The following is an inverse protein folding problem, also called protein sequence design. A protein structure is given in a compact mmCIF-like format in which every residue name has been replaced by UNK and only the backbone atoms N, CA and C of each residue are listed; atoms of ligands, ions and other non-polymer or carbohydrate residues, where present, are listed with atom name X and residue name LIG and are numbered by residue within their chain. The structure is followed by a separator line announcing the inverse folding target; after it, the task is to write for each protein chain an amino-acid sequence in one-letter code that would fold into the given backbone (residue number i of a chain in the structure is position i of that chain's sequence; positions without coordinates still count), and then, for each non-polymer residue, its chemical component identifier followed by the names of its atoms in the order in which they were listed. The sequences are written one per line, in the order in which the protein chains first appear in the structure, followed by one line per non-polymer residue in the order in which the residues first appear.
data_IF_914467991083
#
_entry.id   IF_914467991083
#
_cell.length_a   1.000
_cell.length_b   1.000
_cell.length_c   1.000
_cell.angle_alpha   90.00
_cell.angle_beta   90.00
_cell.angle_gamma   90.00
#
_symmetry.space_group_name_H-M   'P 1'
#
loop_
_entity.id
_entity.type
_entity.pdbx_description
1 polymer ?
#
# COMPACT_ATOMS: atom_id res chain seq x y z
N UNK A 1 63.46 20.93 40.40
CA UNK A 1 63.57 20.25 41.35
C UNK A 1 62.08 19.82 41.26
N UNK A 2 61.49 18.54 41.90
CA UNK A 2 60.70 17.80 41.62
C UNK A 2 59.28 18.18 42.34
N UNK A 3 58.62 17.62 42.01
CA UNK A 3 57.20 16.76 42.53
C UNK A 3 55.97 16.58 41.54
N UNK A 4 55.53 15.51 40.77
CA UNK A 4 54.68 14.49 41.39
C UNK A 4 53.64 14.83 42.01
N UNK A 5 51.99 14.24 42.06
CA UNK A 5 51.64 13.76 41.19
C UNK A 5 50.55 13.12 41.58
N UNK A 6 49.40 13.29 41.26
CA UNK A 6 48.38 12.71 42.14
C UNK A 6 46.99 12.49 41.19
N UNK A 7 46.39 11.14 40.83
CA UNK A 7 45.39 10.63 40.29
C UNK A 7 44.39 9.76 41.32
N UNK A 8 43.45 9.61 40.58
CA UNK A 8 41.97 8.91 41.14
C UNK A 8 40.00 9.06 41.14
N UNK A 9 39.88 8.52 39.93
CA UNK A 9 38.35 8.27 40.32
C UNK A 9 37.59 8.10 41.42
N UNK A 10 36.11 8.35 41.32
CA UNK A 10 35.28 8.47 42.40
C UNK A 10 33.85 7.57 41.24
N UNK A 11 34.01 6.07 42.14
CA UNK A 11 33.42 5.29 42.07
C UNK A 11 31.34 5.43 42.34
N UNK A 12 30.68 5.66 41.57
CA UNK A 12 29.36 6.08 41.81
C UNK A 12 28.79 4.50 42.01
N UNK A 13 28.38 4.28 43.21
CA UNK A 13 27.69 2.60 43.29
C UNK A 13 25.75 2.70 43.28
N UNK A 14 25.69 1.50 42.63
CA UNK A 14 24.69 1.16 42.46
C UNK A 14 23.68 1.32 43.62
N UNK A 15 22.49 1.72 44.36
CA UNK A 15 22.17 1.26 45.15
C UNK A 15 20.23 0.69 44.76
N UNK A 16 19.91 -0.76 44.96
CA UNK A 16 19.03 -1.02 44.28
C UNK A 16 17.94 -0.90 45.55
N UNK A 17 17.04 0.11 45.46
CA UNK A 17 16.24 -0.32 46.66
C UNK A 17 15.17 -1.16 46.21
N UNK A 18 14.27 -2.39 47.06
CA UNK A 18 12.94 -2.90 46.89
C UNK A 18 11.88 -2.58 47.64
N UNK A 19 11.09 -2.29 47.23
CA UNK A 19 10.00 -1.78 47.89
C UNK A 19 8.74 -1.90 47.28
N UNK A 20 8.19 -3.08 47.05
CA UNK A 20 6.69 -3.64 46.54
C UNK A 20 6.21 -4.45 48.14
N UNK A 21 5.06 -3.11 48.87
CA UNK A 21 4.16 -3.87 49.73
C UNK A 21 2.94 -4.68 49.23
N UNK A 22 2.93 -5.93 50.03
CA UNK A 22 1.54 -6.56 49.87
C UNK A 22 0.62 -6.31 50.12
N UNK A 23 -0.47 -5.76 49.19
CA UNK A 23 -1.57 -5.09 49.23
C UNK A 23 -2.74 -6.12 49.21
N UNK A 24 -3.56 -6.61 49.96
CA UNK A 24 -3.94 -8.04 49.81
C UNK A 24 -5.81 -7.11 49.27
N UNK A 25 -6.58 -7.45 47.97
CA UNK A 25 -8.39 -7.12 47.50
C UNK A 25 -8.64 -6.94 46.63
N UNK A 26 -8.96 -7.43 46.11
CA UNK A 26 -10.29 -8.26 46.45
C UNK A 26 -11.49 -8.08 45.63
N UNK A 27 -11.84 -8.60 44.82
CA UNK A 27 -13.09 -8.70 43.94
C UNK A 27 -13.84 -9.74 43.38
N UNK A 28 -14.44 -10.60 43.77
CA UNK A 28 -15.14 -12.04 43.07
C UNK A 28 -16.45 -11.12 42.43
N UNK A 29 -16.21 -11.52 41.10
CA UNK A 29 -17.37 -11.41 39.99
C UNK A 29 -18.41 -12.09 40.01
N UNK A 30 -19.46 -11.94 40.05
CA UNK A 30 -20.60 -12.89 39.81
C UNK A 30 -20.47 -13.48 38.13
N UNK A 31 -21.38 -14.88 38.26
CA UNK A 31 -21.40 -15.01 36.79
C UNK A 31 -23.00 -16.06 37.21
N UNK A 32 -24.32 -15.38 37.18
CA UNK A 32 -25.00 -15.98 37.45
C UNK A 32 -25.39 -16.13 35.38
N UNK A 33 -26.10 -17.70 35.73
CA UNK A 33 -26.59 -18.38 34.39
C UNK A 33 -27.84 -17.70 33.98
N UNK A 34 -27.83 -17.60 32.14
CA UNK A 34 -29.58 -17.00 32.41
C UNK A 34 -29.76 -17.74 30.60
N UNK A 35 -30.07 -18.80 30.56
CA UNK A 35 -30.91 -18.96 29.33
C UNK A 35 -31.93 -18.23 29.21
N UNK A 36 -31.80 -17.85 28.07
CA UNK A 36 -33.11 -16.81 27.24
C UNK A 36 -33.40 -17.69 25.50
N UNK A 37 -34.34 -17.92 25.53
CA UNK A 37 -34.68 -18.47 24.04
C UNK A 37 -34.52 -17.50 22.27
N UNK A 38 -34.56 -18.68 21.71
CA UNK A 38 -34.32 -18.27 20.23
C UNK A 38 -35.52 -17.27 20.01
N UNK A 39 -35.39 -16.34 19.06
CA UNK A 39 -36.56 -15.56 18.09
C UNK A 39 -36.67 -16.25 17.00
N UNK A 40 -37.51 -16.30 16.26
CA UNK A 40 -38.45 -17.59 15.28
C UNK A 40 -37.70 -16.97 13.90
N UNK A 41 -38.13 -17.64 12.41
CA UNK A 41 -37.97 -17.41 11.59
C UNK A 41 -39.19 -16.85 10.95
N UNK A 42 -39.28 -15.49 10.16
CA UNK A 42 -40.73 -15.31 9.73
C UNK A 42 -40.78 -15.89 7.96
N UNK A 43 -41.94 -16.18 7.57
CA UNK A 43 -42.15 -17.19 6.11
C UNK A 43 -42.05 -16.30 5.23
N UNK A 44 -41.46 -16.81 4.00
CA UNK A 44 -41.69 -16.54 2.27
C UNK A 44 -42.37 -16.02 1.59
N UNK A 45 -43.10 -15.16 1.33
CA UNK A 45 -43.85 -15.11 0.78
C UNK A 45 -43.95 -14.64 -0.80
N UNK A 46 -44.48 -15.50 -1.57
CA UNK A 46 -43.98 -15.15 -3.00
C UNK A 46 -45.01 -14.82 -3.85
N UNK A 47 -45.68 -13.91 -4.62
CA UNK A 47 -46.51 -14.02 -5.54
C UNK A 47 -45.94 -12.52 -6.56
N UNK A 48 -46.73 -12.08 -8.02
CA UNK A 48 -46.06 -12.55 -9.07
C UNK A 48 -46.21 -11.25 -9.92
N UNK A 49 -45.15 -12.14 -10.74
CA UNK A 49 -44.81 -11.18 -12.33
C UNK A 49 -45.81 -10.39 -12.59
N UNK A 50 -45.72 -9.60 -13.56
CA UNK A 50 -46.67 -8.76 -14.48
C UNK A 50 -45.65 -8.57 -15.37
N UNK A 51 -45.88 -9.17 -16.63
CA UNK A 51 -45.24 -8.57 -17.88
C UNK A 51 -46.02 -7.67 -18.91
N UNK A 52 -45.55 -6.54 -19.28
CA UNK A 52 -46.39 -5.69 -20.26
C UNK A 52 -45.48 -4.75 -20.85
N UNK A 53 -45.36 -5.28 -22.33
CA UNK A 53 -44.52 -3.88 -23.41
C UNK A 53 -45.07 -4.95 -24.60
N UNK A 54 -44.84 -4.82 -26.00
CA UNK A 54 -45.33 -3.11 -26.25
C UNK A 54 -46.67 -2.96 -27.05
N UNK A 55 -46.85 -2.13 -27.27
CA UNK A 55 -47.17 -0.95 -28.33
C UNK A 55 -46.29 0.07 -29.21
N UNK A 56 -46.36 -0.41 -30.52
CA UNK A 56 -45.92 0.56 -31.58
C UNK A 56 -47.10 1.09 -32.65
N UNK A 57 -46.92 2.05 -33.15
CA UNK A 57 -47.02 2.11 -34.52
C UNK A 57 -45.70 2.58 -35.28
N UNK A 58 -44.93 2.66 -36.38
CA UNK A 58 -45.55 2.91 -37.70
C UNK A 58 -45.71 4.44 -38.28
N UNK A 59 -45.45 5.41 -39.07
CA UNK A 59 -44.64 4.84 -40.44
C UNK A 59 -43.78 5.66 -40.76
N UNK A 60 -43.34 5.57 -41.95
CA UNK A 60 -42.97 6.47 -43.49
C UNK A 60 -41.95 7.40 -43.16
N UNK A 61 -41.09 7.41 -43.65
CA UNK A 61 -40.92 7.85 -45.02
C UNK A 61 -40.71 9.13 -45.39
N UNK A 62 -39.26 10.02 -45.52
CA UNK A 62 -39.04 10.36 -47.38
C UNK A 62 -37.52 11.24 -47.27
N UNK A 63 -37.16 10.96 -47.90
CA UNK A 63 -36.05 11.06 -48.64
C UNK A 63 -36.09 12.75 -49.60
N UNK A 64 -35.33 13.88 -49.27
CA UNK A 64 -34.61 14.31 -50.31
C UNK A 64 -33.44 14.90 -50.51
N UNK A 65 -32.30 14.49 -50.94
CA UNK A 65 -31.10 15.18 -51.38
C UNK A 65 -30.96 16.33 -51.63
N UNK A 66 -30.27 17.40 -51.31
CA UNK A 66 -29.90 18.88 -52.57
C UNK A 66 -28.61 19.44 -52.01
N UNK A 67 -27.52 19.13 -52.80
CA UNK A 67 -26.46 20.31 -53.04
C UNK A 67 -26.49 21.46 -53.63
N UNK A 68 -25.91 22.42 -52.94
CA UNK A 68 -24.93 23.28 -53.41
C UNK A 68 -24.23 24.47 -53.06
N UNK A 69 -23.28 24.96 -53.58
CA UNK A 69 -22.07 25.36 -52.75
C UNK A 69 -22.57 27.20 -53.06
N UNK A 70 -21.67 28.39 -52.29
CA UNK A 70 -21.19 29.53 -52.69
C UNK A 70 -20.38 29.71 -51.98
N UNK A 71 -19.72 29.80 -52.72
CA UNK A 71 -18.36 31.46 -52.44
C UNK A 71 -18.25 32.42 -51.31
N UNK A 72 -16.85 32.50 -51.09
CA UNK A 72 -16.01 33.59 -50.35
C UNK A 72 -16.74 35.26 -50.92
N UNK A 73 -15.93 36.38 -50.86
CA UNK A 73 -14.51 36.60 -50.54
C UNK A 73 -14.53 37.19 -49.09
N UNK A 74 -12.92 37.52 -49.07
CA UNK A 74 -12.58 38.63 -47.89
C UNK A 74 -12.14 40.04 -48.90
N UNK A 75 -11.99 41.08 -48.47
CA UNK A 75 -11.06 41.30 -47.79
C UNK A 75 -11.03 42.01 -46.07
N UNK A 76 -10.08 42.86 -45.49
CA UNK A 76 -8.48 43.82 -46.16
C UNK A 76 -7.53 43.37 -44.73
N UNK A 77 -6.59 44.09 -45.16
CA UNK A 77 -5.73 44.49 -43.78
C UNK A 77 -4.91 45.81 -44.11
N UNK A 78 -4.99 47.51 -43.54
CA UNK A 78 -3.49 47.93 -43.42
C UNK A 78 -2.80 48.19 -42.51
N UNK A 79 -1.54 48.43 -42.25
CA UNK A 79 -0.69 48.84 -41.77
C UNK A 79 -0.64 49.97 -40.58
N UNK A 80 0.41 49.61 -39.67
CA UNK A 80 0.47 50.95 -38.92
C UNK A 80 1.03 52.44 -39.19
N UNK A 81 0.86 53.12 -38.72
CA UNK A 81 2.37 53.73 -38.07
C UNK A 81 2.68 53.80 -36.83
N UNK A 82 4.13 54.09 -36.78
CA UNK A 82 4.61 54.65 -35.10
C UNK A 82 4.19 56.12 -34.54
N UNK A 83 4.46 56.05 -32.99
CA UNK A 83 4.66 57.00 -32.59
C UNK A 83 5.40 57.39 -30.98
N UNK A 84 6.24 58.47 -30.97
CA UNK A 84 7.33 58.29 -29.68
C UNK A 84 6.43 59.55 -29.27
N UNK A 85 6.62 59.24 -27.63
CA UNK A 85 6.45 60.01 -26.57
C UNK A 85 6.60 59.91 -25.15
N UNK A 86 7.66 60.47 -24.71
CA UNK A 86 8.03 60.52 -23.68
C UNK A 86 8.14 59.86 -21.84
N UNK A 87 8.70 59.19 -21.64
CA UNK A 87 8.77 58.67 -19.77
C UNK A 87 8.16 59.76 -18.90
N UNK A 88 7.55 59.17 -17.77
CA UNK A 88 7.78 59.77 -16.65
C UNK A 88 8.80 58.96 -15.56
N UNK A 89 9.47 59.40 -14.66
CA UNK A 89 10.75 58.69 -13.93
C UNK A 89 9.86 58.32 -12.74
N UNK A 90 9.59 57.16 -12.38
CA UNK A 90 8.85 56.74 -11.04
C UNK A 90 9.97 55.84 -10.39
N UNK A 91 10.18 55.58 -9.12
CA UNK A 91 11.33 55.16 -8.31
C UNK A 91 10.97 53.48 -7.86
N UNK A 92 11.74 53.10 -7.88
CA UNK A 92 12.26 51.58 -7.35
C UNK A 92 11.86 51.51 -5.58
N UNK A 93 10.56 51.03 -5.63
CA UNK A 93 10.10 50.22 -4.11
C UNK A 93 10.02 48.97 -4.34
N UNK A 94 11.13 47.87 -3.69
CA UNK A 94 11.39 46.77 -4.09
C UNK A 94 9.58 45.89 -2.46
N UNK A 95 8.97 45.01 -3.56
CA UNK A 95 7.93 44.33 -2.79
C UNK A 95 8.74 43.19 -1.59
N UNK A 96 9.07 43.40 -0.75
CA UNK A 96 9.47 42.06 -0.10
C UNK A 96 8.68 40.96 0.15
N UNK A 97 9.44 39.70 -0.61
CA UNK A 97 8.83 38.43 -1.41
C UNK A 97 9.08 37.91 0.32
N UNK A 98 8.13 37.40 0.99
CA UNK A 98 7.56 36.52 2.28
C UNK A 98 7.42 35.44 2.50
N UNK A 99 8.49 34.49 1.80
CA UNK A 99 8.78 33.02 1.98
C UNK A 99 7.95 32.67 3.13
N UNK A 100 6.57 32.14 2.38
CA UNK A 100 5.77 31.07 3.53
C UNK A 100 6.39 29.65 2.99
N UNK A 101 7.25 29.30 4.00
CA UNK A 101 7.37 27.77 4.43
C UNK A 101 5.95 26.86 4.40
N UNK A 102 5.81 25.78 3.81
CA UNK A 102 4.91 24.62 4.03
C UNK A 102 5.00 24.16 4.93
N UNK A 103 4.03 24.43 6.69
CA UNK A 103 4.56 23.89 7.59
C UNK A 103 3.57 22.05 7.13
N UNK A 104 4.43 21.10 7.35
CA UNK A 104 3.99 19.56 7.62
C UNK A 104 4.89 19.25 8.13
N UNK A 105 3.80 18.93 9.38
CA UNK A 105 4.20 18.10 10.45
C UNK A 105 2.97 17.78 11.34
N UNK A 106 2.70 16.37 11.53
CA UNK A 106 1.08 16.15 12.16
C UNK A 106 1.98 16.37 13.67
N UNK A 107 1.97 16.97 14.50
CA UNK A 107 2.20 16.84 15.83
C UNK A 107 2.58 15.59 16.48
N UNK A 108 3.40 15.37 17.07
CA UNK A 108 4.30 14.11 17.20
C UNK A 108 3.43 13.35 18.17
N UNK A 109 2.05 14.05 19.27
CA UNK A 109 0.94 13.04 19.62
C UNK A 109 0.41 12.24 19.08
N UNK A 110 0.03 12.46 17.61
CA UNK A 110 -1.06 11.49 17.05
C UNK A 110 -0.41 9.84 16.55
N UNK A 111 0.64 9.86 16.43
CA UNK A 111 1.91 8.44 16.39
C UNK A 111 1.45 8.04 16.89
N UNK A 112 1.69 8.60 18.43
CA UNK A 112 2.15 7.97 19.86
C UNK A 112 0.74 7.64 20.15
N UNK A 113 -0.83 8.56 20.00
CA UNK A 113 -1.82 7.42 20.46
C UNK A 113 -2.13 6.58 19.46
N UNK A 114 -1.40 6.41 18.45
CA UNK A 114 -1.86 5.21 17.51
C UNK A 114 -0.87 3.93 18.12
N UNK A 115 -0.15 4.17 18.37
CA UNK A 115 1.27 3.19 18.95
C UNK A 115 0.34 2.51 20.43
N UNK A 116 0.27 3.50 21.09
CA UNK A 116 -0.44 3.40 22.43
C UNK A 116 -2.03 2.25 22.32
N UNK A 117 -2.30 2.79 21.16
CA UNK A 117 -3.84 2.05 21.21
C UNK A 117 -3.68 0.59 20.67
N UNK A 118 -2.58 0.38 19.54
CA UNK A 118 -1.99 -1.29 19.57
C UNK A 118 -1.68 -1.92 20.34
N UNK A 119 -0.89 -1.40 20.77
CA UNK A 119 0.21 -2.43 22.22
C UNK A 119 -1.16 -2.83 23.00
N UNK A 120 -2.43 -1.57 23.54
CA UNK A 120 -2.92 -1.71 24.21
C UNK A 120 -3.73 -3.11 24.37
N UNK A 121 -4.35 -2.92 22.84
CA UNK A 121 -5.52 -3.89 22.07
C UNK A 121 -4.47 -5.64 21.98
N UNK A 122 -3.49 -5.28 21.67
CA UNK A 122 -2.35 -6.41 21.75
C UNK A 122 -2.47 -7.37 22.87
N UNK A 123 -2.11 -6.40 24.06
CA UNK A 123 -1.75 -6.90 25.82
C UNK A 123 -3.24 -7.17 25.78
N UNK A 124 -4.82 -6.61 25.86
CA UNK A 124 -5.69 -6.90 26.39
C UNK A 124 -6.46 -8.18 26.04
N UNK A 125 -6.39 -8.33 24.61
CA UNK A 125 -6.38 -9.86 23.77
C UNK A 125 -5.78 -10.66 23.71
N UNK A 126 -4.98 -11.12 24.56
CA UNK A 126 -3.51 -11.40 25.27
C UNK A 126 -3.16 -12.37 23.50
N UNK A 127 -3.05 -11.42 22.43
CA UNK A 127 -2.82 -11.90 20.86
C UNK A 127 -0.91 -12.14 20.95
N UNK A 128 -1.06 -13.45 20.34
CA UNK A 128 0.19 -14.08 20.06
C UNK A 128 0.67 -13.03 18.58
N UNK A 129 1.63 -12.33 18.87
CA UNK A 129 2.41 -11.21 17.86
C UNK A 129 3.40 -11.81 17.35
N UNK A 130 3.51 -11.97 16.04
CA UNK A 130 4.84 -12.58 15.21
C UNK A 130 5.97 -11.63 15.46
N UNK A 131 7.20 -11.98 15.62
CA UNK A 131 8.68 -11.58 15.79
C UNK A 131 8.98 -10.03 15.13
N UNK A 132 8.37 -10.33 13.83
CA UNK A 132 8.45 -8.95 12.85
C UNK A 132 8.19 -7.82 13.47
N UNK A 133 6.08 -8.41 13.88
CA UNK A 133 4.97 -6.99 14.42
C UNK A 133 5.78 -6.72 15.85
N UNK A 134 6.15 -7.42 16.56
CA UNK A 134 6.95 -7.17 17.83
C UNK A 134 8.59 -6.42 17.80
N UNK A 135 8.77 -6.57 17.07
CA UNK A 135 10.35 -5.57 16.53
C UNK A 135 9.65 -4.22 15.89
N UNK A 136 8.97 -4.31 15.05
CA UNK A 136 8.68 -2.78 14.56
C UNK A 136 7.67 -2.35 16.23
N UNK A 137 6.62 -2.65 16.54
CA UNK A 137 6.25 -2.01 17.81
C UNK A 137 7.17 -1.59 18.89
N UNK A 138 8.48 -2.33 19.14
CA UNK A 138 9.74 -1.71 20.14
C UNK A 138 10.28 -1.10 19.32
N UNK A 139 10.37 -1.13 18.27
CA UNK A 139 11.46 0.07 17.38
C UNK A 139 10.56 1.61 17.46
N UNK A 140 9.93 1.75 17.10
CA UNK A 140 8.78 2.55 17.34
C UNK A 140 8.22 3.46 19.02
N UNK A 141 8.27 2.42 20.07
CA UNK A 141 8.78 2.54 21.05
C UNK A 141 9.80 3.44 21.33
N UNK A 142 10.97 3.11 20.99
CA UNK A 142 12.16 3.34 20.86
C UNK A 142 12.57 5.31 20.66
N UNK A 143 11.34 4.95 19.24
CA UNK A 143 11.84 5.81 18.50
C UNK A 143 10.98 6.82 19.26
N UNK A 144 9.44 7.17 19.60
CA UNK A 144 9.30 7.77 20.70
C UNK A 144 9.70 8.16 21.75
N UNK A 145 10.61 7.34 22.38
CA UNK A 145 11.07 7.53 23.88
C UNK A 145 12.29 8.75 23.35
N UNK A 146 12.81 8.93 22.18
CA UNK A 146 13.82 9.79 21.87
C UNK A 146 13.49 10.96 21.66
N UNK A 147 12.13 11.48 20.91
CA UNK A 147 11.52 12.79 20.57
C UNK A 147 10.75 13.28 21.80
N UNK A 148 11.18 13.25 23.18
CA UNK A 148 10.50 13.41 23.93
C UNK A 148 9.02 13.10 24.51
N UNK A 149 8.46 12.30 24.26
CA UNK A 149 7.11 11.54 24.63
C UNK A 149 7.03 11.16 26.00
N UNK A 150 5.96 10.96 26.58
CA UNK A 150 5.65 10.92 28.12
C UNK A 150 6.61 9.49 28.51
N UNK A 151 7.49 9.99 28.85
CA UNK A 151 7.80 8.27 29.34
C UNK A 151 8.01 7.32 30.32
N UNK A 152 6.65 8.03 31.34
CA UNK A 152 6.24 6.72 32.01
C UNK A 152 5.20 6.17 31.09
N UNK A 153 4.44 6.65 30.42
CA UNK A 153 3.80 6.33 29.09
C UNK A 153 4.30 5.30 27.94
N UNK A 154 5.93 5.85 27.70
CA UNK A 154 6.79 5.11 26.95
C UNK A 154 6.96 3.56 27.76
N UNK A 155 7.14 3.79 28.74
CA UNK A 155 7.48 2.60 29.83
C UNK A 155 6.84 1.56 29.69
N UNK A 156 5.30 2.06 30.16
CA UNK A 156 4.08 1.53 30.64
C UNK A 156 3.37 0.41 28.86
N UNK A 157 4.04 0.75 28.10
CA UNK A 157 3.76 0.48 26.80
C UNK A 157 4.78 -0.80 27.07
N UNK A 158 5.97 -0.22 26.68
CA UNK A 158 7.48 -1.28 26.71
C UNK A 158 7.23 -2.46 27.71
N UNK A 159 6.26 -2.36 28.63
CA UNK A 159 6.02 -3.02 29.87
C UNK A 159 5.00 -4.14 29.02
N UNK A 160 3.62 -3.55 28.49
CA UNK A 160 2.59 -4.58 28.41
C UNK A 160 3.43 -5.41 26.92
N UNK A 161 4.05 -4.93 25.98
CA UNK A 161 4.69 -5.57 25.18
C UNK A 161 5.61 -6.53 25.20
N UNK A 162 6.52 -6.38 26.69
CA UNK A 162 7.04 -7.73 26.95
C UNK A 162 6.26 -8.71 27.60
N UNK A 163 5.34 -8.33 28.07
CA UNK A 163 4.13 -9.75 28.12
C UNK A 163 3.48 -10.26 27.39
N UNK A 164 3.46 -10.11 25.46
CA UNK A 164 3.03 -10.68 24.50
C UNK A 164 4.18 -10.83 23.93
N UNK A 165 5.25 -10.86 24.54
CA UNK A 165 6.53 -11.64 23.55
C UNK A 165 6.81 -12.88 23.37
N UNK A 166 7.01 -13.03 21.97
CA UNK A 166 6.77 -14.45 21.41
C UNK A 166 7.61 -15.36 21.96
N UNK A 167 8.92 -15.16 22.76
CA UNK A 167 10.13 -15.70 23.22
C UNK A 167 9.15 -16.30 24.21
N UNK A 168 8.37 -15.83 24.96
CA UNK A 168 7.51 -15.78 26.48
C UNK A 168 6.50 -17.16 26.23
N UNK A 169 5.52 -17.63 24.76
CA UNK A 169 4.93 -18.29 24.44
C UNK A 169 5.88 -19.51 24.93
N UNK A 170 5.60 -20.67 25.81
CA UNK A 170 5.71 -21.71 26.35
C UNK A 170 5.38 -22.72 24.72
N UNK A 171 6.47 -23.31 24.12
CA UNK A 171 5.94 -24.26 23.34
C UNK A 171 5.15 -25.35 23.63
N UNK A 172 3.96 -25.63 23.20
CA UNK A 172 2.89 -26.82 23.36
C UNK A 172 3.01 -27.46 22.28
N UNK A 173 3.81 -28.82 22.14
CA UNK A 173 4.23 -29.77 21.21
C UNK A 173 3.23 -30.22 19.98
N UNK A 174 4.18 -30.33 18.79
CA UNK A 174 3.35 -30.65 17.61
C UNK A 174 3.85 -31.99 17.66
N UNK A 175 2.97 -32.63 17.00
CA UNK A 175 3.06 -34.13 16.71
C UNK A 175 4.31 -34.88 15.64
N UNK A 176 4.58 -35.73 15.49
CA UNK A 176 6.02 -36.07 14.96
C UNK A 176 5.52 -36.52 13.12
N UNK A 177 5.84 -35.94 12.12
CA UNK A 177 6.04 -37.04 11.13
C UNK A 177 5.44 -38.40 10.66
N UNK A 178 4.70 -39.26 10.28
CA UNK A 178 5.00 -39.78 8.91
C UNK A 178 5.28 -40.51 8.05
N UNK A 179 5.56 -41.80 7.78
CA UNK A 179 6.69 -41.89 6.53
C UNK A 179 6.28 -41.57 5.22
N UNK A 180 7.25 -41.29 4.48
CA UNK A 180 7.40 -41.01 2.90
C UNK A 180 6.95 -42.36 2.49
N UNK A 181 5.93 -42.78 1.78
CA UNK A 181 6.03 -43.87 -0.14
C UNK A 181 6.83 -43.36 -1.04
N UNK A 182 7.31 -44.24 -2.11
CA UNK A 182 8.32 -43.50 -2.82
C UNK A 182 7.82 -43.18 -4.16
N UNK A 183 8.51 -43.33 -5.47
CA UNK A 183 7.02 -42.73 -6.67
C UNK A 183 6.47 -43.91 -7.38
N UNK A 184 5.42 -43.73 -7.69
CA UNK A 184 4.38 -44.41 -8.99
C UNK A 184 4.52 -43.28 -9.67
N UNK A 185 5.12 -44.01 -10.66
CA UNK A 185 4.96 -43.09 -12.30
C UNK A 185 3.91 -43.00 -12.80
N UNK A 186 2.65 -42.38 -12.96
CA UNK A 186 2.09 -42.15 -13.76
C UNK A 186 1.98 -41.04 -14.80
N UNK A 187 1.55 -41.08 -16.12
CA UNK A 187 1.72 -40.17 -17.01
C UNK A 187 1.10 -39.24 -16.77
N UNK A 188 2.31 -37.82 -17.26
CA UNK A 188 1.92 -36.64 -17.22
C UNK A 188 0.90 -36.13 -18.31
N UNK A 189 -0.32 -36.43 -17.63
CA UNK A 189 -1.69 -35.19 -17.84
C UNK A 189 -0.77 -33.55 -18.07
N UNK A 190 -0.81 -33.47 -19.25
CA UNK A 190 0.02 -31.97 -19.79
C UNK A 190 -0.89 -31.34 -19.86
N UNK A 191 -0.76 -30.69 -18.75
CA UNK A 191 -1.53 -29.29 -18.32
C UNK A 191 -0.65 -28.28 -18.80
N UNK A 192 -1.68 -27.89 -19.79
CA UNK A 192 -1.95 -26.44 -20.84
C UNK A 192 -1.48 -25.71 -19.44
N UNK A 193 -0.50 -24.76 -19.85
CA UNK A 193 -0.06 -23.55 -19.42
C UNK A 193 -1.01 -22.67 -19.22
N UNK A 194 -2.27 -22.30 -18.54
CA UNK A 194 -3.11 -21.46 -17.99
C UNK A 194 -2.95 -20.21 -18.39
N UNK A 195 -1.80 -19.80 -19.02
CA UNK A 195 -1.24 -18.38 -19.42
C UNK A 195 -0.52 -18.57 -20.57
N UNK A 196 -0.30 -17.40 -21.33
CA UNK A 196 0.36 -17.22 -22.47
C UNK A 196 1.90 -16.53 -22.14
N UNK A 197 2.81 -17.32 -22.77
CA UNK A 197 4.36 -16.81 -22.11
C UNK A 197 4.53 -15.07 -23.24
N UNK A 198 4.52 -14.43 -22.76
CA UNK A 198 5.51 -12.87 -22.64
C UNK A 198 6.45 -12.49 -21.61
N UNK A 199 7.50 -12.51 -21.44
CA UNK A 199 8.09 -11.89 -20.55
C UNK A 199 8.62 -10.33 -20.45
N UNK A 200 7.78 -9.75 -21.69
CA UNK A 200 7.51 -8.41 -22.20
C UNK A 200 6.22 -7.55 -22.48
N UNK A 201 4.98 -7.91 -21.62
CA UNK A 201 3.82 -7.28 -22.28
C UNK A 201 4.01 -5.95 -22.46
N UNK A 202 3.29 -5.35 -22.97
CA UNK A 202 3.30 -3.89 -22.82
C UNK A 202 2.36 -3.12 -21.99
N UNK A 203 1.89 -2.18 -21.18
CA UNK A 203 1.08 -1.69 -20.49
C UNK A 203 0.60 -0.70 -20.93
N UNK A 204 -0.56 -0.60 -21.85
CA UNK A 204 -1.39 0.29 -22.99
C UNK A 204 -2.38 1.29 -22.04
N UNK A 205 -2.60 1.40 -20.73
CA UNK A 205 -3.41 1.91 -20.19
C UNK A 205 -3.00 2.88 -18.90
N UNK A 206 -3.49 3.47 -18.63
CA UNK A 206 -2.58 4.24 -16.77
C UNK A 206 -3.26 3.64 -15.82
N UNK A 207 -3.01 3.23 -14.97
CA UNK A 207 -3.36 2.21 -13.41
C UNK A 207 -4.22 3.06 -12.63
N UNK A 208 -4.33 4.52 -13.06
CA UNK A 208 -4.48 5.55 -12.29
C UNK A 208 -4.87 6.77 -12.77
N UNK A 209 -5.47 8.11 -12.23
CA UNK A 209 -5.82 8.98 -12.88
C UNK A 209 -4.96 10.00 -12.19
N UNK A 210 -3.80 10.07 -13.46
CA UNK A 210 -2.59 10.19 -13.23
C UNK A 210 -2.44 12.12 -12.79
N UNK A 211 -3.04 12.90 -13.05
CA UNK A 211 -3.54 13.86 -12.33
C UNK A 211 -3.74 14.32 -10.98
N UNK A 212 -3.94 13.07 -10.82
CA UNK A 212 -4.14 13.25 -8.94
C UNK A 212 -2.70 12.38 -8.11
N UNK A 213 -2.10 11.77 -8.72
CA UNK A 213 -0.74 11.79 -8.64
C UNK A 213 0.10 13.08 -8.00
N UNK A 214 0.14 13.04 -6.70
CA UNK A 214 1.35 14.07 -5.92
C UNK A 214 2.98 13.37 -6.49
N UNK A 215 3.18 12.50 -6.03
CA UNK A 215 4.22 12.07 -6.48
C UNK A 215 4.33 10.28 -6.50
N UNK A 216 5.60 9.59 -6.99
CA UNK A 216 5.71 8.12 -7.54
C UNK A 216 7.21 7.79 -6.85
N UNK A 217 7.18 7.26 -5.93
CA UNK A 217 8.26 6.59 -5.16
C UNK A 217 8.77 5.20 -6.05
N UNK A 218 10.01 5.37 -6.83
CA UNK A 218 10.23 4.03 -7.50
C UNK A 218 10.91 2.88 -6.96
N UNK A 219 10.74 1.57 -6.71
CA UNK A 219 11.23 0.70 -6.61
C UNK A 219 13.07 0.63 -6.43
N UNK A 220 13.43 0.05 -5.85
CA UNK A 220 13.07 -0.68 -4.20
C UNK A 220 13.66 0.75 -3.62
N UNK A 221 12.66 0.66 -2.37
CA UNK A 221 12.55 1.28 -1.52
C UNK A 221 13.06 0.96 0.19
N UNK A 222 13.18 1.28 1.17
CA UNK A 222 13.33 0.85 2.60
C UNK A 222 12.18 1.40 3.28
N UNK A 223 11.42 0.76 4.07
CA UNK A 223 10.14 1.11 4.73
C UNK A 223 10.66 1.63 6.10
N UNK A 224 9.88 1.85 7.12
CA UNK A 224 10.56 2.45 8.92
C UNK A 224 11.23 0.61 9.08
N UNK A 225 12.60 0.97 8.76
CA UNK A 225 12.94 -0.32 9.60
C UNK A 225 13.82 -1.13 8.42
N UNK A 226 14.34 -2.62 8.59
CA UNK A 226 15.07 -3.13 7.82
C UNK A 226 14.23 -3.95 7.14
N UNK A 227 12.84 -3.24 6.23
CA UNK A 227 11.96 -4.06 5.32
C UNK A 227 12.30 -3.58 3.98
N UNK A 228 13.03 -4.27 3.05
CA UNK A 228 12.61 -4.38 1.87
C UNK A 228 11.68 -3.69 1.37
N UNK A 229 11.33 -3.07 0.05
CA UNK A 229 10.06 -2.94 -0.80
C UNK A 229 9.89 -2.75 -1.94
N UNK A 230 9.55 -3.88 -2.46
CA UNK A 230 9.86 -4.56 -4.39
C UNK A 230 9.21 -3.66 -5.13
N UNK A 231 8.27 -2.78 -4.89
CA UNK A 231 6.90 -2.29 -5.06
C UNK A 231 7.44 -0.67 -5.30
N UNK A 232 6.63 0.11 -6.26
CA UNK A 232 6.54 1.61 -6.30
C UNK A 232 5.43 1.94 -5.41
N UNK A 233 5.73 3.21 -4.19
CA UNK A 233 4.14 4.03 -3.80
C UNK A 233 3.97 4.92 -5.03
N UNK A 234 2.64 5.07 -5.08
CA UNK A 234 1.89 5.89 -5.61
C UNK A 234 1.32 6.67 -4.75
N UNK A 235 1.44 8.36 -4.58
CA UNK A 235 1.06 9.18 -3.48
C UNK A 235 -0.22 10.27 -4.39
N UNK A 236 -0.88 10.15 -3.21
CA UNK A 236 -2.08 10.42 -4.12
C UNK A 236 -2.78 11.84 -3.15
N UNK A 237 -2.10 12.19 -1.69
CA UNK A 237 -2.48 13.07 -1.14
C UNK A 237 -4.15 12.49 -0.48
N UNK A 238 -4.35 11.30 -0.15
CA UNK A 238 -5.36 10.95 0.40
C UNK A 238 -6.85 11.04 -0.75
N UNK A 239 -6.89 12.15 -1.85
CA UNK A 239 -7.22 11.62 -3.11
C UNK A 239 -8.07 10.16 -3.25
N UNK A 240 -9.40 9.99 -3.28
CA UNK A 240 -10.01 8.76 -3.71
C UNK A 240 -9.89 8.78 -5.16
N UNK A 241 -9.16 7.56 -5.61
CA UNK A 241 -8.37 7.49 -7.58
C UNK A 241 -9.12 6.24 -7.45
N UNK A 242 -9.37 6.12 -9.16
CA UNK A 242 -9.91 4.58 -9.68
C UNK A 242 -8.37 4.06 -9.69
N UNK A 243 -8.72 2.51 -9.51
CA UNK A 243 -7.44 1.67 -9.87
C UNK A 243 -7.93 1.38 -11.21
N UNK A 244 -6.77 0.70 -12.07
CA UNK A 244 -7.15 -0.33 -13.51
C UNK A 244 -6.62 -0.61 -13.67
N UNK A 245 -6.93 -1.88 -14.86
CA UNK A 245 -5.91 -2.41 -15.10
C UNK A 245 -5.13 -2.23 -16.14
N UNK A 246 -3.77 -1.95 -15.99
CA UNK A 246 -2.90 -1.74 -16.93
C UNK A 246 -2.73 -1.85 -18.51
N UNK A 247 -2.97 -3.33 -18.36
CA UNK A 247 -2.54 -4.68 -19.52
C UNK A 247 -3.93 -5.75 -19.55
N UNK A 248 -4.34 -6.38 -20.51
CA UNK A 248 -5.23 -7.32 -19.99
C UNK A 248 -4.39 -8.12 -18.92
N UNK A 249 -5.17 -8.70 -17.63
CA UNK A 249 -4.73 -9.53 -16.94
C UNK A 249 -5.83 -10.06 -16.23
N UNK A 250 -5.44 -11.28 -15.24
CA UNK A 250 -5.60 -12.15 -14.57
C UNK A 250 -5.60 -12.31 -13.24
N UNK A 251 -6.71 -11.70 -12.08
CA UNK A 251 -6.71 -12.07 -10.92
C UNK A 251 -6.10 -13.46 -10.08
N UNK A 252 -5.75 -13.49 -9.42
CA UNK A 252 -4.86 -15.24 -9.24
C UNK A 252 -5.19 -15.21 -7.86
N UNK A 253 -4.81 -14.21 -6.89
CA UNK A 253 -4.47 -14.28 -5.74
C UNK A 253 -5.31 -12.78 -4.76
N UNK A 254 -4.99 -12.88 -3.44
CA UNK A 254 -5.63 -11.58 -2.79
C UNK A 254 -5.60 -11.79 -1.44
N UNK A 255 -5.47 -10.53 -0.48
CA UNK A 255 -6.08 -10.47 0.90
C UNK A 255 -6.96 -9.53 1.02
N UNK A 256 -7.93 -9.30 2.33
CA UNK A 256 -8.56 -8.45 3.21
C UNK A 256 -7.63 -8.05 4.39
N UNK A 257 -6.99 -7.33 4.58
CA UNK A 257 -6.06 -7.39 6.22
C UNK A 257 -6.08 -5.95 7.05
N UNK A 258 -6.47 -6.16 8.05
CA UNK A 258 -6.81 -5.04 9.03
C UNK A 258 -4.84 -4.27 8.76
N UNK A 259 -5.47 -2.97 8.71
CA UNK A 259 -4.39 -1.78 8.46
C UNK A 259 -3.49 -1.72 7.27
N UNK A 260 -3.94 -2.51 6.24
CA UNK A 260 -3.36 -2.47 5.17
C UNK A 260 -4.38 -3.15 4.12
N UNK A 261 -5.57 -2.38 3.68
CA UNK A 261 -6.45 -2.83 2.98
C UNK A 261 -6.10 -3.19 1.42
N UNK A 262 -7.37 -4.05 0.94
CA UNK A 262 -6.86 -5.24 -0.50
C UNK A 262 -6.21 -5.14 -0.89
N UNK A 263 -5.22 -6.72 -1.00
CA UNK A 263 -3.89 -6.82 -1.84
C UNK A 263 -4.75 -7.22 -2.49
N UNK A 264 -3.80 -7.49 -3.98
CA UNK A 264 -3.88 -8.49 -5.10
C UNK A 264 -3.01 -8.97 -6.10
N UNK A 265 -2.82 -9.74 -6.98
CA UNK A 265 -2.00 -10.18 -7.67
C UNK A 265 -2.55 -10.87 -8.91
N UNK A 266 -2.13 -10.37 -9.83
CA UNK A 266 -2.46 -10.57 -11.32
C UNK A 266 -1.75 -10.80 -12.07
N UNK A 267 -1.83 -12.07 -12.80
CA UNK A 267 -0.98 -12.66 -14.03
C UNK A 267 -1.21 -11.85 -15.11
N UNK A 268 -0.39 -11.64 -15.75
CA UNK A 268 -0.42 -10.80 -17.14
C UNK A 268 0.11 -11.54 -18.08
N UNK A 269 1.09 -12.62 -17.91
CA UNK A 269 1.58 -13.61 -18.82
C UNK A 269 2.14 -14.85 -17.81
N UNK A 270 2.89 -15.85 -18.99
CA UNK A 270 3.44 -16.96 -17.80
C UNK A 270 4.62 -16.09 -16.41
N UNK A 271 5.27 -15.17 -17.27
CA UNK A 271 6.32 -14.53 -16.49
C UNK A 271 6.19 -13.43 -15.59
N UNK A 272 5.07 -12.56 -16.37
CA UNK A 272 4.65 -11.68 -15.27
C UNK A 272 3.44 -10.86 -14.67
N UNK A 273 4.03 -10.90 -13.11
CA UNK A 273 2.51 -10.74 -12.25
C UNK A 273 2.78 -9.18 -12.15
N UNK A 274 1.39 -8.54 -11.75
CA UNK A 274 1.63 -7.37 -11.10
C UNK A 274 0.91 -7.35 -9.88
N UNK A 275 1.32 -7.05 -8.95
CA UNK A 275 0.44 -6.31 -7.48
C UNK A 275 0.14 -5.16 -7.37
N UNK A 276 -1.18 -5.09 -7.07
CA UNK A 276 -1.78 -3.72 -5.93
C UNK A 276 -1.99 -4.04 -4.68
N UNK A 277 -1.18 -2.79 -4.01
CA UNK A 277 -1.81 -3.17 -2.30
C UNK A 277 -1.96 -1.81 -2.08
N UNK A 278 -2.49 -2.15 -0.66
CA UNK A 278 -3.26 -0.74 0.08
C UNK A 278 -4.31 -0.30 -1.00
N UNK A 279 -5.46 -1.08 -1.27
CA UNK A 279 -6.32 -1.18 -2.17
C UNK A 279 -7.53 -0.72 -0.96
N UNK A 280 -8.23 0.01 -1.21
CA UNK A 280 -9.52 0.53 -0.25
C UNK A 280 -10.92 -0.15 -0.40
N UNK A 281 -11.23 0.19 -1.71
CA UNK A 281 -12.70 -0.18 -1.97
C UNK A 281 -12.32 -1.30 -3.61
N UNK A 282 -12.51 -2.40 -3.68
CA UNK A 282 -12.31 -3.28 -4.86
C UNK A 282 -14.05 -3.14 -5.21
N UNK A 283 -14.34 -3.82 -6.79
CA UNK A 283 -15.13 -3.48 -7.40
C UNK A 283 -15.70 -4.97 -6.86
N UNK A 284 -16.79 -4.83 -7.32
CA UNK A 284 -18.01 -5.78 -6.25
C UNK A 284 -17.91 -7.90 -6.95
N UNK A 285 -17.35 -7.83 -7.61
CA UNK A 285 -16.61 -9.09 -8.09
C UNK A 285 -15.44 -9.40 -7.76
N UNK A 286 -14.56 -8.72 -7.42
CA UNK A 286 -13.18 -9.39 -6.21
C UNK A 286 -13.73 -9.24 -4.70
N UNK A 287 -14.38 -8.22 -4.21
CA UNK A 287 -15.16 -8.42 -2.88
C UNK A 287 -15.84 -9.59 -2.36
N UNK A 288 -16.31 -10.20 -3.35
CA UNK A 288 -17.16 -11.29 -2.94
C UNK A 288 -16.44 -12.65 -3.19
N UNK A 289 -15.16 -12.75 -3.30
CA UNK A 289 -14.17 -13.70 -3.53
C UNK A 289 -12.95 -13.91 -2.06
N UNK A 290 -13.29 -12.37 -1.52
CA UNK A 290 -12.53 -12.41 -0.13
C UNK A 290 -13.18 -12.33 1.02
N UNK A 291 -12.60 -12.83 2.05
CA UNK A 291 -13.61 -12.72 3.29
C UNK A 291 -13.86 -11.28 3.41
N UNK A 292 -15.36 -10.60 3.69
CA UNK A 292 -16.37 -9.57 4.30
C UNK A 292 -15.37 -8.89 5.02
N UNK A 293 -14.42 -9.54 6.52
CA UNK A 293 -14.48 -9.47 7.70
C UNK A 293 -12.52 -8.97 7.23
N UNK A 294 -12.01 -7.68 7.48
CA UNK A 294 -10.32 -7.62 7.36
C UNK A 294 -9.75 -9.15 8.55
N UNK A 295 -8.48 -9.54 7.85
CA UNK A 295 -7.90 -10.77 8.77
C UNK A 295 -6.64 -10.07 9.51
N UNK A 296 -6.60 -10.93 9.47
CA UNK A 296 -5.22 -10.11 11.08
C UNK A 296 -3.52 -10.30 10.00
N UNK A 297 -3.76 -11.25 9.15
CA UNK A 297 -2.35 -11.62 8.50
C UNK A 297 -2.70 -10.55 6.89
N UNK A 298 -1.52 -10.18 6.07
CA UNK A 298 -1.67 -9.43 4.68
C UNK A 298 -1.67 -10.71 3.74
N UNK A 299 -1.61 -12.12 4.46
CA UNK A 299 -1.37 -12.82 3.27
C UNK A 299 -2.19 -13.12 2.69
N UNK A 300 -2.02 -13.53 0.67
CA UNK A 300 -2.65 -13.44 -0.19
C UNK A 300 -3.30 -15.26 -0.12
N UNK A 301 -4.63 -15.23 -0.51
CA UNK A 301 -5.05 -17.08 -1.13
C UNK A 301 -5.18 -16.38 -1.94
N UNK A 302 -4.95 -18.02 -3.19
CA UNK A 302 -5.39 -18.23 -4.39
C UNK A 302 -7.09 -18.00 -4.32
N UNK A 303 -7.31 -17.19 -5.61
CA UNK A 303 -8.70 -16.59 -5.31
C UNK A 303 -9.09 -17.02 -7.29
N UNK A 304 -10.53 -17.68 -7.12
CA UNK A 304 -11.39 -18.22 -8.13
C UNK A 304 -11.00 -17.06 -9.52
N UNK A 305 -10.42 -17.85 -10.86
CA UNK A 305 -9.82 -16.05 -11.70
C UNK A 305 -10.76 -15.20 -12.06
N UNK A 306 -10.52 -14.23 -12.24
CA UNK A 306 -11.57 -12.95 -12.86
C UNK A 306 -10.51 -12.64 -13.75
N UNK A 307 -10.89 -12.19 -15.75
CA UNK A 307 -10.15 -11.48 -16.37
C UNK A 307 -10.39 -10.20 -16.35
N UNK A 308 -9.76 -9.02 -16.44
CA UNK A 308 -9.91 -7.58 -16.72
C UNK A 308 -8.90 -7.29 -18.33
N UNK A 309 -9.99 -6.62 -19.20
CA UNK A 309 -9.45 -5.95 -20.30
C UNK A 309 -8.57 -5.25 -19.61
N UNK A 310 -7.37 -4.14 -20.91
CA UNK A 310 -6.92 -3.09 -20.83
C UNK A 310 -7.56 -1.47 -20.14
N UNK A 311 -7.16 -1.12 -19.49
CA UNK A 311 -8.60 -0.07 -18.89
C UNK A 311 -9.36 0.05 -18.05
N UNK A 312 -9.91 -1.47 -18.01
CA UNK A 312 -10.85 -1.74 -16.70
C UNK A 312 -10.88 -1.47 -15.31
N UNK A 313 -12.19 -1.21 -14.50
CA UNK A 313 -11.66 -0.64 -13.30
C UNK A 313 -11.32 -1.61 -12.23
N UNK A 314 -10.57 -1.66 -11.46
CA UNK A 314 -10.55 -3.33 -10.47
C UNK A 314 -11.27 -2.36 -9.16
N UNK A 315 -10.57 -1.34 -8.92
CA UNK A 315 -11.02 -0.47 -6.91
C UNK A 315 -10.76 0.76 -7.31
N UNK A 316 -11.49 1.04 -6.17
CA UNK A 316 -10.76 2.46 -6.08
C UNK A 316 -10.13 2.35 -4.35
N UNK A 317 -9.26 3.35 -4.25
CA UNK A 317 -8.20 3.49 -2.92
C UNK A 317 -8.03 5.25 -2.75
N UNK A 318 -8.02 5.13 -1.45
CA UNK A 318 -7.47 6.74 -1.03
C UNK A 318 -5.66 6.06 -0.36
N UNK A 319 -5.31 4.99 -0.11
CA UNK A 319 -4.07 4.20 0.26
C UNK A 319 -4.33 4.02 1.48
N UNK A 320 -2.99 4.29 1.70
CA UNK A 320 -3.13 3.75 3.59
C UNK A 320 -3.34 5.13 4.19
N UNK A 321 -3.95 4.84 5.23
CA UNK A 321 -4.54 5.80 6.25
C UNK A 321 -3.48 7.28 6.37
N UNK A 322 -2.06 6.69 6.99
CA UNK A 322 -1.16 7.79 7.71
C UNK A 322 -0.57 8.39 6.70
N UNK A 323 0.29 7.53 5.41
CA UNK A 323 0.63 7.91 4.67
C UNK A 323 0.28 8.11 3.06
N UNK A 324 -1.37 7.89 2.73
CA UNK A 324 -2.14 8.43 1.97
C UNK A 324 -1.51 7.93 0.51
N UNK A 325 -0.59 6.83 0.61
CA UNK A 325 0.42 5.70 -0.82
C UNK A 325 -0.61 4.42 -1.00
N UNK A 326 -0.15 4.30 -2.46
CA UNK A 326 -0.93 2.48 -2.28
C UNK A 326 0.13 1.80 -3.21
N UNK A 327 0.53 0.54 -3.07
CA UNK A 327 1.30 0.32 -3.70
C UNK A 327 1.26 -0.40 -5.25
N UNK A 328 2.43 -0.56 -5.97
CA UNK A 328 2.52 -0.68 -7.36
C UNK A 328 3.89 -1.74 -7.71
N UNK A 329 4.08 -3.09 -8.11
CA UNK A 329 4.81 -3.62 -8.37
C UNK A 329 4.98 -5.04 -9.23
N UNK A 330 5.59 -4.76 -10.25
CA UNK A 330 5.80 -5.71 -11.45
C UNK A 330 6.93 -6.55 -10.98
N UNK A 331 6.37 -7.98 -11.20
CA UNK A 331 7.67 -9.00 -11.17
C UNK A 331 7.49 -10.26 -11.98
N UNK A 332 9.08 -10.33 -12.73
CA UNK A 332 9.19 -10.76 -13.83
C UNK A 332 9.98 -11.93 -13.87
N UNK A 333 9.27 -13.43 -13.84
CA UNK A 333 10.33 -14.46 -13.45
C UNK A 333 11.44 -14.67 -14.61
N UNK A 334 11.55 -13.68 -15.97
CA UNK A 334 12.11 -14.71 -16.20
C UNK A 334 13.22 -13.08 -16.00
N UNK A 335 13.84 -12.36 -15.02
CA UNK A 335 14.29 -11.73 -15.11
C UNK A 335 14.82 -11.97 -13.35
N UNK A 336 16.37 -11.72 -12.70
CA UNK A 336 17.13 -12.17 -12.24
C UNK A 336 17.54 -10.71 -11.68
N UNK A 337 16.82 -9.96 -11.18
CA UNK A 337 17.42 -8.85 -10.18
C UNK A 337 18.90 -9.16 -9.06
N UNK A 338 19.45 -7.84 -8.72
CA UNK A 338 20.42 -7.79 -7.97
C UNK A 338 20.14 -8.10 -6.33
N UNK A 339 18.94 -8.64 -6.09
CA UNK A 339 18.62 -9.30 -4.66
C UNK A 339 18.63 -10.92 -5.02
N UNK A 340 18.90 -11.79 -6.34
CA UNK A 340 18.76 -12.94 -6.49
C UNK A 340 20.57 -13.53 -5.91
N UNK A 341 21.09 -12.56 -6.30
CA UNK A 341 22.72 -13.28 -5.45
C UNK A 341 22.78 -12.68 -4.20
N UNK A 342 22.38 -11.74 -3.64
CA UNK A 342 22.20 -10.96 -1.87
C UNK A 342 21.83 -12.13 -1.11
N UNK A 343 22.57 -13.32 -0.06
CA UNK A 343 22.30 -13.73 0.49
C UNK A 343 21.10 -13.44 1.95
N UNK A 344 20.85 -12.03 1.88
CA UNK A 344 20.03 -11.02 3.19
C UNK A 344 18.31 -11.11 2.54
N UNK A 345 18.50 -11.58 1.04
CA UNK A 345 17.17 -10.93 0.02
C UNK A 345 17.00 -11.62 -0.82
N UNK A 346 17.87 -13.10 -1.00
CA UNK A 346 17.07 -14.41 -2.15
C UNK A 346 16.32 -15.28 -1.43
N UNK A 347 16.17 -14.79 -0.31
CA UNK A 347 15.03 -15.85 -0.03
C UNK A 347 13.54 -15.81 -0.29
N UNK A 348 13.05 -14.65 -0.88
CA UNK A 348 11.75 -15.01 -1.64
C UNK A 348 11.81 -14.68 -3.26
N UNK A 349 10.97 -14.96 -4.04
CA UNK A 349 10.45 -14.69 -5.55
C UNK A 349 10.39 -13.35 -5.77
N UNK A 350 9.55 -12.65 -4.56
CA UNK A 350 9.27 -11.21 -4.45
C UNK A 350 10.18 -10.25 -4.59
N UNK A 351 10.96 -10.59 -3.76
CA UNK A 351 12.92 -9.74 -3.90
C UNK A 351 13.52 -9.97 -5.19
N UNK A 352 13.67 -10.93 -5.74
CA UNK A 352 14.24 -11.72 -6.37
C UNK A 352 14.05 -11.44 -8.03
N UNK A 353 12.84 -11.11 -8.33
CA UNK A 353 12.29 -10.93 -9.49
C UNK A 353 11.33 -9.66 -9.82
N UNK A 354 11.79 -8.39 -8.23
CA UNK A 354 11.19 -7.38 -9.16
C UNK A 354 11.72 -6.74 -10.23
N UNK A 355 10.88 -5.79 -10.57
CA UNK A 355 12.04 -5.23 -11.74
C UNK A 355 10.81 -3.49 -11.50
N UNK A 356 11.49 -2.46 -12.47
CA UNK A 356 10.90 -1.28 -12.63
C UNK A 356 9.28 -1.22 -13.18
N UNK A 357 8.34 -1.72 -12.63
CA UNK A 357 7.44 -1.42 -13.15
C UNK A 357 6.80 -0.16 -14.25
N UNK A 358 7.26 1.06 -14.20
CA UNK A 358 7.15 1.81 -15.07
C UNK A 358 7.73 1.60 -16.66
N UNK A 359 8.91 0.52 -16.78
CA UNK A 359 9.37 0.09 -18.18
C UNK A 359 8.78 -0.78 -18.99
N UNK A 360 7.28 -0.94 -18.01
CA UNK A 360 6.25 -1.58 -19.40
C UNK A 360 5.09 -0.33 -19.71
N UNK A 361 5.48 0.25 -19.28
CA UNK A 361 4.03 1.35 -20.32
C UNK A 361 4.96 1.63 -21.41
N UNK A 362 3.96 1.69 -22.42
CA UNK A 362 4.12 2.66 -23.57
C UNK A 362 5.12 4.09 -22.95
N UNK A 363 5.81 4.37 -24.17
CA UNK A 363 6.87 5.68 -23.81
C UNK A 363 5.66 6.69 -23.92
N UNK A 364 4.50 7.14 -24.03
CA UNK A 364 4.09 8.13 -23.46
C UNK A 364 3.00 7.99 -22.32
N UNK A 365 3.13 6.71 -22.07
CA UNK A 365 2.56 6.55 -20.36
C UNK A 365 3.62 6.66 -19.11
N UNK A 366 5.00 6.01 -19.89
CA UNK A 366 6.46 5.82 -18.78
C UNK A 366 6.45 7.88 -18.41
N UNK A 367 6.28 8.40 -19.19
CA UNK A 367 6.59 9.40 -19.45
C UNK A 367 5.74 10.09 -18.24
N UNK A 368 4.36 10.25 -17.74
CA UNK A 368 3.38 10.87 -16.93
C UNK A 368 3.45 10.08 -15.61
N UNK A 369 4.68 9.21 -15.27
CA UNK A 369 4.57 8.41 -14.27
C UNK A 369 6.19 8.84 -13.74
N UNK A 370 7.16 8.98 -14.99
CA UNK A 370 8.17 9.32 -14.63
C UNK A 370 8.86 11.09 -14.52
N UNK A 371 7.28 12.04 -14.69
CA UNK A 371 7.22 13.24 -14.47
C UNK A 371 6.88 13.41 -13.22
N UNK A 372 6.79 12.46 -12.35
CA UNK A 372 6.27 12.54 -11.08
C UNK A 372 7.06 11.56 -9.79
N UNK A 373 8.04 11.00 -10.29
CA UNK A 373 9.27 10.51 -9.59
C UNK A 373 9.73 11.38 -8.47
N UNK A 374 9.46 11.07 -7.62
CA UNK A 374 10.86 11.92 -6.52
C UNK A 374 11.80 11.65 -6.37
N UNK A 375 12.59 12.90 -6.48
CA UNK A 375 13.50 12.99 -6.72
C UNK A 375 14.75 12.63 -5.74
N UNK A 376 14.13 12.72 -4.58
CA UNK A 376 14.98 12.77 -3.38
C UNK A 376 15.40 10.97 -2.71
N UNK A 377 13.88 10.34 -3.60
CA UNK A 377 14.01 8.32 -3.58
C UNK A 377 14.55 8.21 -4.76
N UNK A 378 15.29 8.83 -5.81
CA UNK A 378 15.54 8.32 -6.86
C UNK A 378 17.14 8.60 -6.95
N UNK A 379 18.09 9.14 -6.29
CA UNK A 379 18.97 8.91 -5.46
C UNK A 379 19.42 7.07 -5.05
N UNK A 380 18.28 6.44 -4.73
CA UNK A 380 18.45 5.43 -3.92
C UNK A 380 18.27 5.47 -2.50
N UNK A 381 17.88 4.32 -1.66
CA UNK A 381 18.61 4.10 -0.38
C UNK A 381 19.77 3.70 -0.22
N UNK A 382 20.72 3.98 -0.13
CA UNK A 382 21.81 3.21 0.97
C UNK A 382 21.50 2.52 2.03
N UNK A 383 22.31 0.75 2.18
CA UNK A 383 22.94 0.49 0.96
C UNK A 383 22.50 -0.21 -0.41
N UNK A 384 21.37 -0.12 -0.68
CA UNK A 384 20.80 -0.81 -2.00
C UNK A 384 21.25 -0.20 -3.12
N UNK A 385 21.68 1.10 -3.29
CA UNK A 385 22.30 1.68 -4.47
C UNK A 385 20.76 2.33 -5.40
N UNK A 386 21.53 2.11 -6.21
CA UNK A 386 19.52 3.38 -7.51
C UNK A 386 19.13 2.25 -7.47
N UNK A 387 17.34 3.14 -7.81
CA UNK A 387 16.16 2.35 -8.51
C UNK A 387 15.77 1.71 -9.43
N UNK A 388 15.68 0.78 -9.33
CA UNK A 388 15.60 -0.18 -10.64
C UNK A 388 14.89 0.40 -12.32
N UNK A 389 13.98 1.73 -11.91
CA UNK A 389 13.77 2.41 -12.53
C UNK A 389 14.59 3.01 -13.64
N UNK A 390 15.97 3.22 -13.10
CA UNK A 390 17.28 4.17 -13.64
C UNK A 390 16.85 5.52 -13.12
N UNK A 391 17.58 6.37 -13.69
CA UNK A 391 17.77 7.84 -13.37
C UNK A 391 17.15 8.05 -14.92
#
# INVERSE_FOLDING_TARGET
MSYQSGFTPIVVALIIIVMVAVGVGGYTAFIKNGQGPAPETPESISTPITSVRPAQPSSETSETETTSQKTTPLPSSPQSPSVITESPRLSPTSPKIETQTPSMLNPPNTVFQELEREISTIADDNRPIGPEHYARLKSELNAAQTVGTNQKRVQELQTMLETVNPNNIVSTASPAPAPSPSPSSGPSATTTPNCISNPSPTFTNHITDTSKVSYVAPPPTMGSGPSLKTHSYIGTNGANVPVYAPAAMTLKAGSHSVGGPYTFEFQISCEVTVRFGHVTNPVDTIKTLLPSEPQSGSQTQELSPISFAAGELIAYTTGTAIASNWDFGVYNSAVSNRYASDPNWNNSTTYTTAVCPFDYFSPFLKSAYTAKFNSAILGGNPPHGVSFCGT
#
